data_IF_621315021542
#
_entry.id   IF_621315021542
#
_cell.length_a   1.000
_cell.length_b   1.000
_cell.length_c   1.000
_cell.angle_alpha   90.00
_cell.angle_beta   90.00
_cell.angle_gamma   90.00
#
_symmetry.space_group_name_H-M   'P 1'
#
loop_
_entity.id
_entity.type
_entity.pdbx_description
1 polymer ?
#
# COMPACT_ATOMS: atom_id res chain seq x y z
N UNK A 1 15.84 2.53 -17.10
CA UNK A 1 15.19 3.91 -16.98
C UNK A 1 15.34 3.95 -15.82
N UNK A 2 16.30 4.81 -15.33
CA UNK A 2 16.16 4.93 -13.92
C UNK A 2 14.82 6.00 -13.45
N UNK A 3 14.55 5.72 -12.71
CA UNK A 3 13.19 6.52 -11.68
C UNK A 3 11.93 6.28 -12.19
N UNK A 4 11.48 4.76 -12.91
CA UNK A 4 10.44 4.57 -13.81
C UNK A 4 9.82 3.31 -12.23
N UNK A 5 8.45 3.85 -12.06
CA UNK A 5 7.24 2.82 -10.97
C UNK A 5 6.31 2.48 -11.40
N UNK A 6 5.67 1.29 -11.40
CA UNK A 6 4.38 0.89 -11.93
C UNK A 6 3.42 1.12 -10.78
N UNK A 7 2.17 1.62 -10.49
CA UNK A 7 1.37 1.98 -9.60
C UNK A 7 -0.18 0.89 -10.02
N UNK A 8 -0.89 0.27 -9.46
CA UNK A 8 -1.72 -0.24 -10.16
C UNK A 8 -2.70 -1.10 -8.63
N UNK A 9 -3.76 -0.70 -8.15
CA UNK A 9 -4.71 -1.13 -7.22
C UNK A 9 -4.10 -0.42 -5.81
N UNK A 10 -3.40 -1.47 -5.19
CA UNK A 10 -2.84 -1.22 -3.94
C UNK A 10 -1.33 -1.25 -4.00
N UNK A 11 -0.78 -1.53 -5.60
CA UNK A 11 0.44 -2.31 -5.84
C UNK A 11 1.07 -1.32 -6.17
N UNK A 12 2.67 -1.14 -6.03
CA UNK A 12 3.55 -0.17 -6.68
C UNK A 12 4.41 -1.17 -6.67
N UNK A 13 5.37 -1.30 -8.45
CA UNK A 13 6.56 -1.70 -8.49
C UNK A 13 7.57 -0.88 -9.01
N UNK A 14 8.78 -0.88 -8.11
CA UNK A 14 10.09 0.07 -8.26
C UNK A 14 10.94 -0.96 -9.25
N UNK A 15 11.23 -0.33 -10.21
CA UNK A 15 11.82 -0.87 -11.14
C UNK A 15 13.83 -0.76 -10.80
N UNK A 16 14.11 0.44 -10.25
CA UNK A 16 15.06 0.56 -9.67
C UNK A 16 15.91 -0.35 -8.45
N UNK A 17 14.69 0.05 -7.56
CA UNK A 17 14.92 -0.91 -6.46
C UNK A 17 14.57 -2.75 -6.35
N UNK A 18 13.65 -3.23 -7.63
CA UNK A 18 13.37 -4.21 -8.05
C UNK A 18 12.24 -4.55 -6.85
N UNK A 19 11.46 -3.76 -6.29
CA UNK A 19 10.80 -3.89 -5.40
C UNK A 19 9.11 -4.30 -5.91
N UNK A 20 8.70 -5.48 -5.60
CA UNK A 20 7.22 -5.23 -5.39
C UNK A 20 6.42 -4.87 -4.14
N UNK A 21 5.42 -3.98 -3.85
CA UNK A 21 5.37 -3.40 -2.59
C UNK A 21 3.69 -3.68 -2.11
N UNK A 22 3.22 -4.02 -1.23
CA UNK A 22 1.55 -4.07 -1.39
C UNK A 22 1.06 -3.14 0.08
N UNK A 23 0.49 -2.10 -0.41
CA UNK A 23 0.15 -1.43 0.95
C UNK A 23 1.43 -0.74 1.99
N UNK A 24 2.53 -0.38 0.79
CA UNK A 24 3.84 -0.41 1.10
C UNK A 24 4.72 -1.26 1.93
N UNK A 25 4.34 -3.20 2.38
CA UNK A 25 4.37 -3.84 2.68
C UNK A 25 5.68 -4.21 1.20
N UNK A 26 6.71 -4.90 1.63
CA UNK A 26 7.35 -5.53 0.59
C UNK A 26 6.56 -6.81 0.16
N UNK A 27 6.29 -7.36 -1.17
CA UNK A 27 5.79 -8.71 -1.32
C UNK A 27 7.18 -9.09 -2.75
N UNK A 28 7.73 -10.78 -1.68
CA UNK A 28 8.69 -11.40 -2.62
C UNK A 28 8.38 -12.07 -3.79
N UNK A 29 9.42 -11.45 -4.85
CA UNK A 29 9.02 -11.92 -5.93
C UNK A 29 10.71 -12.54 -6.55
N UNK A 30 11.12 -13.72 -7.32
CA UNK A 30 11.65 -14.34 -8.04
C UNK A 30 11.87 -13.58 -8.75
N UNK A 31 13.60 -13.13 -8.77
CA UNK A 31 14.04 -12.32 -9.89
C UNK A 31 13.51 -12.81 -11.29
N UNK A 32 13.13 -13.89 -12.01
CA UNK A 32 12.26 -14.01 -13.24
C UNK A 32 11.45 -13.22 -12.76
N UNK A 33 10.35 -14.00 -11.94
CA UNK A 33 9.53 -13.63 -12.11
C UNK A 33 8.91 -11.73 -11.81
N UNK A 34 10.05 -10.97 -11.13
CA UNK A 34 10.25 -9.63 -11.18
C UNK A 34 10.19 -8.98 -12.44
N UNK A 35 11.02 -9.88 -13.40
CA UNK A 35 11.54 -8.93 -14.64
C UNK A 35 10.31 -9.19 -15.57
N UNK A 36 9.49 -10.68 -15.57
CA UNK A 36 8.14 -11.33 -16.19
C UNK A 36 7.52 -10.05 -15.88
N UNK A 37 7.19 -9.62 -15.03
CA UNK A 37 6.04 -8.64 -14.57
C UNK A 37 6.18 -7.20 -14.88
N UNK A 38 7.25 -6.91 -14.65
CA UNK A 38 8.04 -5.23 -15.54
C UNK A 38 8.03 -5.49 -17.28
N UNK A 39 7.52 -6.88 -17.44
CA UNK A 39 7.68 -6.69 -19.07
C UNK A 39 6.51 -6.47 -19.15
N UNK A 40 5.80 -7.73 -18.60
CA UNK A 40 3.85 -7.63 -18.98
C UNK A 40 3.62 -5.64 -18.97
N UNK A 41 4.00 -5.23 -17.79
CA UNK A 41 3.90 -3.84 -17.34
C UNK A 41 4.29 -3.33 -18.55
N UNK A 42 5.55 -3.28 -18.95
CA UNK A 42 5.56 -2.30 -19.73
C UNK A 42 5.32 -2.35 -21.21
N UNK A 43 4.55 -3.35 -21.99
CA UNK A 43 3.91 -3.50 -23.28
C UNK A 43 2.09 -3.83 -22.88
N UNK A 44 1.88 -3.58 -21.78
CA UNK A 44 0.57 -3.49 -21.60
C UNK A 44 -0.15 -2.36 -22.87
N UNK A 45 -1.39 -2.77 -23.03
CA UNK A 45 -2.22 -4.07 -22.82
C UNK A 45 -2.36 -4.96 -23.53
N UNK A 46 -1.21 -4.85 -24.29
CA UNK A 46 -0.69 -6.09 -25.49
C UNK A 46 -0.55 -7.25 -25.61
N UNK A 47 -1.30 -8.31 -26.00
CA UNK A 47 -0.74 -9.62 -25.51
C UNK A 47 0.94 -9.99 -25.79
N UNK A 48 1.31 -10.78 -24.86
CA UNK A 48 2.79 -11.36 -25.40
C UNK A 48 2.98 -13.11 -25.58
N UNK A 49 3.74 -12.84 -26.80
CA UNK A 49 3.49 -14.86 -26.57
C UNK A 49 4.51 -14.81 -25.68
N UNK A 50 4.18 -16.70 -25.74
CA UNK A 50 5.39 -16.94 -24.90
C UNK A 50 6.61 -16.93 -25.26
N UNK A 51 7.09 -17.33 -26.66
CA UNK A 51 8.13 -16.90 -27.24
C UNK A 51 8.88 -15.93 -26.95
N UNK A 52 7.93 -14.64 -27.06
CA UNK A 52 8.61 -13.47 -26.71
C UNK A 52 9.15 -13.33 -25.29
N UNK A 53 8.14 -13.90 -24.32
CA UNK A 53 8.36 -14.20 -22.73
C UNK A 53 10.09 -14.78 -22.63
N UNK A 54 9.99 -15.60 -22.97
CA UNK A 54 11.04 -16.80 -23.02
C UNK A 54 12.36 -16.15 -23.85
N UNK A 55 12.62 -15.56 -25.01
CA UNK A 55 13.25 -15.28 -25.33
C UNK A 55 13.81 -13.57 -24.47
N UNK A 56 13.10 -12.90 -24.12
CA UNK A 56 13.39 -11.79 -23.32
C UNK A 56 13.92 -12.13 -22.05
N UNK A 57 13.62 -13.15 -21.17
CA UNK A 57 13.92 -13.45 -20.01
C UNK A 57 14.77 -14.51 -20.30
N UNK A 58 15.05 -15.06 -20.96
CA UNK A 58 16.23 -16.35 -21.46
C UNK A 58 17.26 -16.33 -23.04
N UNK A 59 17.83 -14.76 -23.47
CA UNK A 59 18.17 -14.86 -24.73
C UNK A 59 19.10 -15.78 -25.13
N UNK A 60 19.31 -16.60 -24.84
CA UNK A 60 20.38 -17.52 -25.15
C UNK A 60 20.49 -18.89 -24.70
N UNK A 61 19.23 -19.32 -23.79
CA UNK A 61 18.84 -20.04 -23.25
C UNK A 61 17.82 -20.93 -23.52
N UNK A 62 17.79 -21.81 -24.33
CA UNK A 62 16.59 -22.92 -24.11
C UNK A 62 15.92 -23.52 -22.73
N UNK A 63 14.67 -23.18 -22.70
CA UNK A 63 13.63 -22.96 -21.70
C UNK A 63 12.62 -23.48 -21.36
N UNK A 64 11.85 -24.65 -21.05
CA UNK A 64 10.32 -25.30 -21.23
C UNK A 64 9.39 -24.21 -20.57
N UNK A 65 8.33 -24.27 -21.61
CA UNK A 65 7.05 -23.09 -21.51
C UNK A 65 6.67 -24.00 -19.79
N UNK A 66 6.61 -24.20 -19.41
CA UNK A 66 6.58 -25.07 -18.16
C UNK A 66 6.95 -23.92 -16.60
N UNK A 67 8.54 -23.51 -17.53
CA UNK A 67 8.88 -22.35 -16.18
C UNK A 67 8.69 -21.29 -16.38
N UNK A 68 7.75 -20.30 -17.18
CA UNK A 68 7.20 -19.73 -17.47
C UNK A 68 5.24 -19.22 -16.94
N UNK A 69 5.30 -20.93 -16.98
CA UNK A 69 3.00 -20.90 -16.40
C UNK A 69 4.20 -21.10 -14.78
N UNK A 70 5.07 -21.12 -14.65
CA UNK A 70 5.54 -20.86 -12.65
C UNK A 70 5.99 -19.86 -12.04
N UNK A 71 6.35 -18.83 -13.45
CA UNK A 71 7.03 -17.66 -12.74
C UNK A 71 5.09 -16.87 -13.01
N UNK A 72 4.33 -16.94 -13.61
CA UNK A 72 2.96 -16.46 -13.77
C UNK A 72 2.31 -16.77 -12.39
N UNK A 73 2.42 -18.04 -12.20
CA UNK A 73 1.99 -18.80 -10.87
C UNK A 73 2.26 -17.92 -9.55
N UNK A 74 3.50 -17.41 -9.91
CA UNK A 74 3.95 -16.65 -8.89
C UNK A 74 3.75 -15.51 -8.64
N UNK A 75 3.81 -14.97 -9.73
CA UNK A 75 3.23 -13.25 -9.76
C UNK A 75 1.82 -13.16 -9.43
N UNK A 76 0.76 -13.97 -9.92
CA UNK A 76 -0.54 -13.92 -9.50
C UNK A 76 -0.66 -14.31 -7.87
N UNK A 77 0.02 -15.46 -7.16
CA UNK A 77 -0.04 -15.66 -5.88
C UNK A 77 0.62 -14.71 -5.03
N UNK A 78 1.62 -13.58 -5.54
CA UNK A 78 1.65 -12.12 -4.85
C UNK A 78 0.97 -11.22 -4.64
N UNK A 79 0.26 -10.99 -6.17
CA UNK A 79 -1.15 -10.12 -6.50
C UNK A 79 -2.39 -10.49 -5.58
N UNK A 80 -2.34 -11.52 -5.38
CA UNK A 80 -3.25 -12.28 -5.31
C UNK A 80 -4.98 -12.37 -6.17
N UNK A 81 -4.08 -12.88 -7.52
CA UNK A 81 -4.51 -12.83 -8.93
C UNK A 81 -5.40 -14.14 -8.97
N UNK A 82 -6.75 -14.77 -8.91
CA UNK A 82 -7.13 -15.70 -9.30
C UNK A 82 -6.73 -16.15 -10.46
N UNK A 83 -6.53 -16.88 -10.96
CA UNK A 83 -6.25 -17.91 -12.25
C UNK A 83 -7.60 -17.87 -13.25
N UNK A 84 -9.05 -18.50 -12.46
CA UNK A 84 -10.26 -18.42 -13.02
C UNK A 84 -10.88 -17.18 -13.51
N UNK A 85 -10.35 -16.01 -12.52
CA UNK A 85 -11.19 -14.56 -12.77
C UNK A 85 -10.01 -13.60 -12.57
N UNK A 86 -9.12 -13.58 -13.62
CA UNK A 86 -7.73 -12.72 -13.77
C UNK A 86 -7.97 -11.57 -13.49
N UNK A 87 -7.65 -10.34 -12.69
CA UNK A 87 -7.93 -9.39 -12.52
C UNK A 87 -6.50 -8.29 -13.57
N UNK A 88 -5.42 -9.11 -13.06
CA UNK A 88 -4.07 -8.22 -13.41
C UNK A 88 -3.66 -8.90 -14.65
N UNK A 89 -3.08 -10.16 -14.72
CA UNK A 89 -2.62 -10.94 -15.10
C UNK A 89 -3.51 -12.12 -16.22
N UNK A 90 -3.91 -11.73 -17.19
CA UNK A 90 -4.94 -12.67 -18.10
C UNK A 90 -4.25 -13.44 -19.27
N UNK A 91 -4.65 -15.03 -19.14
CA UNK A 91 -4.17 -15.80 -19.92
C UNK A 91 -4.39 -15.52 -21.47
N UNK A 92 -3.89 -15.56 -22.35
CA UNK A 92 -4.38 -15.13 -23.75
C UNK A 92 -4.21 -17.03 -24.45
N UNK A 93 -5.71 -17.24 -24.25
CA UNK A 93 -5.30 -19.09 -24.93
C UNK A 93 -4.35 -19.32 -26.16
N UNK A 94 -3.54 -20.23 -26.15
CA UNK A 94 -2.55 -20.34 -26.59
C UNK A 94 -1.07 -19.66 -27.79
N UNK A 95 -1.40 -18.61 -26.83
CA UNK A 95 -0.77 -17.86 -27.30
C UNK A 95 0.21 -17.24 -25.82
N UNK A 96 -0.21 -16.58 -24.98
CA UNK A 96 0.96 -16.22 -24.10
C UNK A 96 0.15 -15.21 -22.88
N UNK A 97 0.57 -14.17 -22.59
CA UNK A 97 0.13 -13.66 -21.29
C UNK A 97 -0.81 -12.03 -21.49
N UNK A 98 -1.05 -11.11 -21.29
CA UNK A 98 -1.47 -9.99 -20.87
C UNK A 98 -1.22 -9.13 -19.20
N UNK A 99 -1.08 -7.82 -19.10
CA UNK A 99 -1.57 -7.65 -18.37
C UNK A 99 -2.69 -6.21 -18.48
N UNK A 100 -3.81 -6.45 -17.26
CA UNK A 100 -4.72 -6.04 -17.60
C UNK A 100 -5.81 -5.13 -16.79
N UNK A 101 -4.87 -5.00 -15.71
CA UNK A 101 -5.09 -3.70 -14.94
C UNK A 101 -4.91 -2.25 -14.92
N UNK A 102 -5.74 -1.79 -14.64
CA UNK A 102 -4.96 -0.26 -14.57
C UNK A 102 -4.03 0.32 -14.18
N UNK A 103 -3.13 1.37 -14.87
CA UNK A 103 -1.87 1.27 -14.43
C UNK A 103 -1.43 2.92 -14.83
N UNK A 104 -0.78 3.04 -13.73
CA UNK A 104 0.10 4.57 -13.49
C UNK A 104 1.18 4.43 -13.78
N UNK A 105 1.55 4.79 -14.70
CA UNK A 105 3.24 4.84 -14.94
C UNK A 105 3.68 6.15 -14.36
N UNK A 106 5.03 6.07 -13.20
CA UNK A 106 5.54 7.09 -12.79
C UNK A 106 7.07 7.21 -12.85
N UNK A 107 7.56 8.78 -13.40
CA UNK A 107 8.89 8.27 -13.57
C UNK A 107 9.84 8.59 -12.16
N UNK A 108 9.14 8.60 -11.52
CA UNK A 108 9.58 9.08 -9.57
C UNK A 108 9.72 7.40 -9.31
N UNK A 109 10.78 7.22 -8.67
CA UNK A 109 11.06 5.95 -7.86
C UNK A 109 10.02 5.61 -6.93
N UNK A 110 9.55 4.44 -6.95
CA UNK A 110 8.43 4.34 -5.54
C UNK A 110 8.84 4.72 -4.27
N UNK A 111 10.88 4.48 -4.22
CA UNK A 111 11.29 4.37 -2.71
C UNK A 111 11.27 6.34 -2.97
N UNK A 112 10.88 6.92 -3.57
CA UNK A 112 10.82 8.48 -3.31
C UNK A 112 9.63 8.32 -3.15
N UNK A 113 8.19 7.85 -3.30
CA UNK A 113 6.93 8.25 -2.84
C UNK A 113 6.83 7.44 -1.64
N UNK A 114 7.59 6.21 -1.81
CA UNK A 114 7.87 6.00 -0.16
C UNK A 114 8.70 6.20 1.15
N UNK A 115 9.27 7.46 0.73
CA UNK A 115 10.47 7.95 1.40
C UNK A 115 10.28 9.56 2.14
N UNK A 116 8.95 10.15 1.45
CA UNK A 116 8.16 11.22 2.25
C UNK A 116 7.65 10.83 3.26
N UNK A 117 7.51 12.00 4.07
CA UNK A 117 6.96 11.84 5.55
C UNK A 117 5.67 11.18 5.49
N UNK A 118 5.17 10.35 6.26
CA UNK A 118 3.80 9.27 5.76
C UNK A 118 3.12 9.85 7.67
N UNK A 119 2.19 9.71 7.22
CA UNK A 119 1.34 10.29 8.74
C UNK A 119 1.11 8.78 9.03
N UNK A 120 1.14 9.07 10.47
CA UNK A 120 0.73 8.00 10.67
C UNK A 120 -0.06 8.53 12.51
N UNK A 121 -0.27 7.42 13.28
CA UNK A 121 -1.25 7.53 14.83
C UNK A 121 0.01 6.90 15.80
N UNK A 122 -0.04 7.32 16.72
CA UNK A 122 0.84 6.84 18.30
C UNK A 122 -0.25 6.99 19.15
N UNK A 123 -1.17 5.88 19.62
CA UNK A 123 -1.79 5.31 20.60
C UNK A 123 -1.16 4.29 21.46
N UNK A 124 -0.89 5.18 22.62
CA UNK A 124 -0.62 4.12 23.48
C UNK A 124 0.98 3.93 23.66
N UNK A 125 1.53 2.56 22.72
CA UNK A 125 2.72 2.18 22.31
C UNK A 125 2.79 1.79 21.11
N UNK A 126 1.72 1.80 20.45
CA UNK A 126 1.94 1.36 19.11
C UNK A 126 1.71 2.44 18.02
N UNK A 127 1.89 2.12 17.08
CA UNK A 127 2.39 3.39 15.51
C UNK A 127 1.38 2.25 14.76
N UNK A 128 0.13 3.30 14.17
CA UNK A 128 -0.09 2.79 12.58
C UNK A 128 -0.44 3.52 11.84
N UNK A 129 0.55 3.22 10.88
CA UNK A 129 0.96 4.46 9.68
C UNK A 129 -0.49 4.57 8.85
N UNK A 130 -0.85 5.55 8.52
CA UNK A 130 -2.20 5.67 7.34
C UNK A 130 -2.46 5.46 6.41
N UNK A 131 -3.16 4.72 5.70
CA UNK A 131 -3.20 4.77 4.03
C UNK A 131 -4.10 6.01 3.45
N UNK A 132 -3.67 5.99 1.88
CA UNK A 132 -4.37 6.83 1.56
C UNK A 132 -6.13 6.56 1.25
N UNK A 133 -6.79 7.55 1.82
CA UNK A 133 -8.17 6.99 1.79
C UNK A 133 -8.75 7.16 3.04
N UNK A 134 -9.80 6.44 3.90
CA UNK A 134 -10.30 6.55 4.77
C UNK A 134 -9.66 5.32 5.63
N UNK A 135 -9.44 5.69 7.17
CA UNK A 135 -8.56 5.02 8.18
C UNK A 135 -9.87 5.26 9.34
N UNK A 136 -10.54 4.31 9.61
CA UNK A 136 -11.39 4.20 10.60
C UNK A 136 -11.05 4.13 12.01
N UNK A 137 -11.11 5.13 13.06
CA UNK A 137 -11.00 4.54 14.42
C UNK A 137 -11.93 4.37 15.41
N UNK A 138 -11.33 3.60 15.69
CA UNK A 138 -12.76 3.36 16.87
C UNK A 138 -12.17 2.08 17.55
N UNK A 139 -13.40 1.54 18.41
CA UNK A 139 -13.42 0.07 18.74
C UNK A 139 -13.99 -1.14 18.48
N UNK A 140 -14.58 -0.63 17.22
CA UNK A 140 -14.43 -2.50 16.05
C UNK A 140 -13.17 -2.50 15.81
N UNK A 141 -12.82 -4.24 15.78
CA UNK A 141 -12.13 -4.72 15.66
C UNK A 141 -11.31 -4.74 14.56
N UNK A 142 -12.51 -4.33 13.00
CA UNK A 142 -12.34 -4.33 12.12
C UNK A 142 -12.05 -2.64 11.31
N UNK A 143 -11.48 -1.81 12.44
CA UNK A 143 -10.89 -0.68 12.47
C UNK A 143 -9.67 -0.63 12.38
N UNK A 144 -9.33 0.64 11.48
CA UNK A 144 -8.05 0.32 10.92
C UNK A 144 -7.04 0.95 12.31
N UNK A 145 -7.19 1.56 13.30
CA UNK A 145 -6.91 2.06 15.04
C UNK A 145 -7.96 1.44 15.50
N UNK A 146 -7.33 0.43 16.39
CA UNK A 146 -8.23 0.19 17.36
C UNK A 146 -8.08 1.00 18.50
N UNK A 147 -8.95 1.25 19.53
CA UNK A 147 -8.92 1.73 20.34
C UNK A 147 -10.57 0.99 21.52
N UNK A 148 -9.74 0.20 21.96
CA UNK A 148 -10.75 -0.49 23.11
C UNK A 148 -10.66 0.41 24.22
N UNK A 149 -11.29 1.55 24.28
CA UNK A 149 -11.29 2.42 25.50
C UNK A 149 -12.45 2.97 25.53
N UNK A 150 -12.68 3.55 27.12
CA UNK A 150 -14.46 3.77 27.66
C UNK A 150 -14.29 4.79 26.88
N UNK A 151 -15.70 4.95 26.58
CA UNK A 151 -16.26 6.33 25.59
C UNK A 151 -15.74 6.35 24.23
N UNK A 152 -15.17 5.59 23.54
CA UNK A 152 -14.79 5.06 22.02
C UNK A 152 -15.65 4.29 21.59
N UNK A 153 -16.60 4.72 20.55
CA UNK A 153 -17.53 4.61 19.75
C UNK A 153 -16.94 3.32 18.76
N UNK A 154 -17.94 2.38 18.42
CA UNK A 154 -17.58 1.01 17.25
C UNK A 154 -16.48 1.84 16.61
N UNK A 155 -17.10 2.80 15.69
CA UNK A 155 -16.47 3.97 14.30
C UNK A 155 -16.84 5.17 15.43
N UNK A 156 -15.58 5.48 15.07
CA UNK A 156 -15.56 6.67 16.17
C UNK A 156 -15.60 7.90 15.11
N UNK A 157 -14.40 7.53 14.66
CA UNK A 157 -13.86 8.84 13.51
C UNK A 157 -12.97 8.07 12.58
N UNK A 158 -12.72 8.98 11.65
CA UNK A 158 -12.09 8.53 10.41
C UNK A 158 -11.10 9.31 10.13
N UNK A 159 -9.66 9.25 9.35
CA UNK A 159 -8.58 10.13 9.13
C UNK A 159 -8.87 9.40 7.57
N UNK A 160 -9.02 10.65 6.74
CA UNK A 160 -8.71 10.50 5.39
C UNK A 160 -7.92 11.17 5.11
N UNK A 161 -6.59 10.68 4.27
CA UNK A 161 -5.57 10.74 3.76
C UNK A 161 -5.97 10.85 1.99
N UNK A 162 -5.22 12.49 1.81
CA UNK A 162 -5.34 12.59 0.27
C UNK A 162 -4.32 13.47 0.13
N UNK A 163 -3.31 12.86 -1.53
CA UNK A 163 -2.14 13.92 -1.36
C UNK A 163 -1.32 14.50 -0.61
N UNK A 164 -1.07 13.40 0.70
CA UNK A 164 -0.42 14.11 1.74
C UNK A 164 -0.82 14.78 2.64
N UNK A 165 -2.07 15.30 2.70
CA UNK A 165 -3.06 16.00 3.75
C UNK A 165 -3.64 14.82 4.25
N UNK A 166 -4.07 15.08 5.75
CA UNK A 166 -4.89 14.34 6.87
C UNK A 166 -6.21 15.14 6.42
N UNK A 167 -7.32 14.67 6.96
CA UNK A 167 -8.41 15.28 7.42
C UNK A 167 -9.30 14.36 8.67
N UNK A 168 -9.65 14.92 9.75
CA UNK A 168 -10.27 14.11 10.58
C UNK A 168 -11.71 14.24 10.75
N UNK A 169 -12.50 13.27 10.77
CA UNK A 169 -13.56 13.53 10.60
C UNK A 169 -14.54 12.76 11.81
N UNK A 170 -15.26 13.58 12.64
CA UNK A 170 -16.24 12.47 13.32
C UNK A 170 -17.57 11.76 12.38
N UNK A 171 -17.89 10.17 12.97
CA UNK A 171 -18.75 9.60 12.86
C UNK A 171 -19.87 9.55 13.50
N UNK A 172 -20.50 10.70 13.96
CA UNK A 172 -21.69 10.58 14.45
C UNK A 172 -21.33 10.18 15.90
N UNK A 173 -19.94 10.89 16.62
CA UNK A 173 -20.28 9.36 17.53
C UNK A 173 -20.65 9.96 18.92
N UNK A 174 -20.51 9.27 20.14
CA UNK A 174 -21.32 9.51 20.89
C UNK A 174 -21.17 10.69 22.34
N UNK A 175 -19.47 10.26 21.75
CA UNK A 175 -19.07 11.67 22.86
C UNK A 175 -18.22 13.03 22.30
N UNK A 176 -18.31 12.79 21.31
CA UNK A 176 -17.46 13.61 20.09
C UNK A 176 -16.19 13.70 19.75
N UNK A 177 -15.51 13.72 18.47
CA UNK A 177 -14.43 13.75 18.40
C UNK A 177 -13.61 14.98 18.76
N UNK A 178 -12.47 15.27 19.29
CA UNK A 178 -11.63 16.49 20.09
C UNK A 178 -10.32 16.47 19.13
N UNK A 179 -9.91 17.87 18.43
CA UNK A 179 -8.84 18.11 18.13
C UNK A 179 -8.62 19.34 18.97
N UNK A 180 -7.20 18.91 19.26
CA UNK A 180 -5.67 19.94 20.62
C UNK A 180 -6.91 20.31 21.67
N UNK A 181 -8.10 19.53 22.05
CA UNK A 181 -9.04 19.69 23.07
C UNK A 181 -10.32 20.49 22.25
N UNK A 182 -10.59 20.90 21.23
CA UNK A 182 -11.54 21.55 20.66
C UNK A 182 -12.47 20.60 19.99
N UNK A 183 -13.81 20.43 20.07
CA UNK A 183 -14.57 19.79 19.75
C UNK A 183 -14.68 20.02 17.80
N UNK A 184 -14.77 18.91 17.33
CA UNK A 184 -14.97 19.37 15.67
C UNK A 184 -14.98 17.69 15.26
N UNK A 185 -16.34 18.59 13.85
CA UNK A 185 -16.72 17.26 13.45
C UNK A 185 -16.18 17.30 11.98
N UNK A 186 -15.08 18.23 11.58
CA UNK A 186 -14.39 17.68 10.58
C UNK A 186 -12.68 18.63 10.44
N UNK A 187 -11.80 18.49 10.65
CA UNK A 187 -10.48 19.19 10.59
C UNK A 187 -9.43 18.61 10.57
N UNK A 188 -8.61 19.51 9.06
CA UNK A 188 -7.36 19.11 8.74
C UNK A 188 -6.37 18.66 9.92
N UNK A 189 -5.13 18.07 9.61
CA UNK A 189 -4.40 17.22 10.80
C UNK A 189 -3.21 18.08 10.38
N UNK A 190 -2.01 18.52 11.19
CA UNK A 190 -0.81 18.54 11.12
C UNK A 190 -0.14 18.18 12.46
N UNK A 191 1.18 18.24 12.11
CA UNK A 191 2.01 16.99 12.28
C UNK A 191 2.22 17.42 14.05
N UNK A 192 2.19 16.35 15.11
CA UNK A 192 2.13 16.74 16.67
C UNK A 192 0.31 16.83 17.08
N UNK A 193 -0.30 17.15 16.04
CA UNK A 193 -1.71 17.29 16.68
C UNK A 193 -2.15 15.83 17.36
N UNK A 194 -3.15 15.83 19.09
CA UNK A 194 -3.35 15.77 19.62
C UNK A 194 -5.25 15.44 18.96
N UNK A 195 -5.76 13.95 19.38
CA UNK A 195 -6.75 13.28 18.52
C UNK A 195 -7.31 13.17 19.98
N UNK A 196 -8.84 12.78 20.71
CA UNK A 196 -9.09 12.58 21.84
C UNK A 196 -10.29 12.01 21.33
N UNK A 197 -10.54 11.06 21.52
CA UNK A 197 -11.95 10.39 21.34
C UNK A 197 -12.20 9.46 22.98
N UNK A 198 -13.45 10.17 23.47
CA UNK A 198 -13.27 9.69 25.02
C UNK A 198 -12.26 9.56 25.49
N UNK A 199 -11.96 8.51 26.49
CA UNK A 199 -10.79 8.77 27.62
C UNK A 199 -9.55 8.52 26.67
N UNK A 200 -9.50 7.82 25.28
CA UNK A 200 -8.94 7.74 24.78
C UNK A 200 -7.83 9.19 23.58
N UNK A 201 -6.83 9.01 23.72
CA UNK A 201 -5.50 9.94 23.72
C UNK A 201 -4.65 9.27 22.81
N UNK A 202 -4.70 10.08 21.09
CA UNK A 202 -4.37 9.41 20.41
C UNK A 202 -3.45 10.82 19.36
N UNK A 203 -2.23 10.73 18.97
CA UNK A 203 -1.40 11.91 18.71
C UNK A 203 -1.28 11.71 16.97
N UNK A 204 -1.14 12.27 16.32
CA UNK A 204 -1.01 12.35 14.71
C UNK A 204 0.71 12.97 14.48
N UNK A 205 0.91 12.23 13.39
CA UNK A 205 2.64 12.59 13.80
C UNK A 205 2.38 12.34 11.93
N UNK A 206 3.91 12.97 11.14
CA UNK A 206 4.34 13.25 9.69
C UNK A 206 5.93 12.77 9.83
N UNK A 207 6.02 11.45 9.77
CA UNK A 207 7.28 11.46 9.63
C UNK A 207 8.15 10.22 8.67
N UNK A 208 9.54 10.08 8.29
CA UNK A 208 10.06 8.57 7.75
C UNK A 208 9.68 7.28 8.35
N UNK A 209 10.16 6.39 7.59
CA UNK A 209 9.91 5.04 8.76
C UNK A 209 10.99 5.19 9.46
N UNK A 210 12.27 5.84 9.15
CA UNK A 210 13.36 5.99 10.46
C UNK A 210 12.60 6.01 11.52
N UNK A 211 11.64 7.19 11.71
CA UNK A 211 11.11 8.14 13.21
C UNK A 211 10.48 7.59 13.78
N UNK A 212 9.46 6.41 13.34
CA UNK A 212 8.94 5.13 13.80
C UNK A 212 9.28 4.07 14.94
N UNK A 213 10.69 3.98 14.72
CA UNK A 213 11.40 3.17 15.41
C UNK A 213 12.42 3.96 16.83
N UNK A 214 12.43 5.04 17.03
CA UNK A 214 12.97 5.74 17.54
C UNK A 214 11.91 6.27 18.88
N UNK A 215 10.98 6.00 19.21
CA UNK A 215 10.86 6.38 20.90
C UNK A 215 10.42 5.41 21.64
N UNK A 216 11.21 4.73 22.48
CA UNK A 216 11.39 4.18 23.54
C UNK A 216 12.58 3.84 24.40
N UNK A 217 12.53 5.34 24.45
CA UNK A 217 13.99 5.27 25.93
C UNK A 217 13.63 5.90 26.55
N UNK A 218 13.01 6.09 27.94
CA UNK A 218 13.09 6.44 29.14
C UNK A 218 13.06 7.83 29.33
N UNK A 219 12.39 8.45 30.33
CA UNK A 219 12.79 8.92 31.21
C UNK A 219 11.16 8.54 32.79
N UNK A 220 12.66 8.48 34.21
CA UNK A 220 11.89 7.86 35.00
C UNK A 220 10.69 9.17 35.55
#
# INVERSE_FOLDING_TARGET
MPGMSYRFDRFIVDCDTRQLLRDGSELHLSPKAFDLLIFLLARRPRAISKSEMLEHLWPSTFVEETNLASLVTEIRRALGDPAAQPVFVRTVYRFGYRFVGDVLESDVPATAVSRGPRPFIVFEHHQTVLLEGSNVIGRALEAAIQCDVTGVSRHHARIVVAGGTAMLEDMESKNGTFLNNVRVTSAPLADGDTIRLGKAKLVFRVGTAADATETVATEF
#
